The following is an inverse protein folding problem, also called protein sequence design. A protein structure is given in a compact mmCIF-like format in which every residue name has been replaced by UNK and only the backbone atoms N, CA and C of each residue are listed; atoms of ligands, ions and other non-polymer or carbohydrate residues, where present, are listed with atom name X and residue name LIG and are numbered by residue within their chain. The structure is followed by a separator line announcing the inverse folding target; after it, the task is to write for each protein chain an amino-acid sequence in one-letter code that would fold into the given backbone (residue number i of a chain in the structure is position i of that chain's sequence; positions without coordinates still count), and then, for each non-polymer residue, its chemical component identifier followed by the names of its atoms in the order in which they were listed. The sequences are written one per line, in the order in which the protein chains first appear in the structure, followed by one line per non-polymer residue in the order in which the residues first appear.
data_IF_067309936001
#
_entry.id   IF_067309936001
#
_cell.length_a   1.000
_cell.length_b   1.000
_cell.length_c   1.000
_cell.angle_alpha   90.00
_cell.angle_beta   90.00
_cell.angle_gamma   90.00
#
_symmetry.space_group_name_H-M   'P 1'
#
loop_
_entity.id
_entity.type
_entity.pdbx_description
1 polymer ?
#
# COMPACT_ATOMS: atom_id res chain seq x y z
N UNK A 1 5.62 -23.07 -27.36
CA UNK A 1 4.02 -22.67 -27.13
C UNK A 1 4.21 -21.19 -26.25
N UNK A 2 3.62 -20.76 -26.89
CA UNK A 2 3.39 -19.28 -26.78
C UNK A 2 2.26 -19.20 -25.65
N UNK A 3 3.18 -18.84 -24.02
CA UNK A 3 2.03 -18.51 -22.73
C UNK A 3 1.45 -17.19 -22.94
N UNK A 4 0.40 -16.72 -22.64
CA UNK A 4 -0.17 -15.76 -22.41
C UNK A 4 0.08 -15.02 -21.34
N UNK A 5 0.36 -14.48 -21.19
CA UNK A 5 0.58 -13.26 -19.80
C UNK A 5 -0.49 -12.85 -19.30
N UNK A 6 -1.31 -13.13 -18.12
CA UNK A 6 -2.20 -12.95 -17.51
C UNK A 6 -1.90 -12.33 -16.46
N UNK A 7 -1.41 -11.31 -16.45
CA UNK A 7 -1.22 -10.10 -14.81
C UNK A 7 -1.70 -8.80 -15.13
N UNK A 8 -1.89 -8.36 -16.75
CA UNK A 8 -2.60 -7.17 -16.86
C UNK A 8 -3.70 -6.46 -16.76
N UNK A 9 -4.74 -7.97 -16.88
CA UNK A 9 -6.59 -7.43 -16.83
C UNK A 9 -6.55 -7.21 -15.27
N UNK A 10 -5.96 -7.75 -14.36
CA UNK A 10 -6.49 -7.14 -12.50
C UNK A 10 -6.55 -6.37 -12.20
N UNK A 11 -4.83 -5.79 -12.80
CA UNK A 11 -5.00 -4.45 -12.09
C UNK A 11 -6.02 -3.17 -13.24
N UNK A 12 -6.09 -3.42 -14.26
CA UNK A 12 -7.11 -2.43 -15.04
C UNK A 12 -8.48 -2.27 -14.33
N UNK A 13 -8.78 -3.94 -14.04
CA UNK A 13 -10.29 -3.61 -13.27
C UNK A 13 -10.22 -3.07 -12.04
N UNK A 14 -8.63 -3.06 -11.62
CA UNK A 14 -9.19 -2.13 -9.99
C UNK A 14 -9.19 -0.75 -10.23
N UNK A 15 -8.38 0.03 -10.87
CA UNK A 15 -7.85 1.47 -11.45
C UNK A 15 -9.62 1.80 -11.92
N UNK A 16 -10.56 0.83 -12.72
CA UNK A 16 -12.04 1.55 -13.21
C UNK A 16 -12.80 1.70 -12.22
N UNK A 17 -13.17 -0.07 -10.93
CA UNK A 17 -14.10 0.44 -10.36
C UNK A 17 -14.00 1.47 -9.34
N UNK A 18 -12.44 1.61 -9.07
CA UNK A 18 -12.05 2.99 -8.04
C UNK A 18 -12.35 4.09 -8.14
N UNK A 19 -12.36 4.20 -9.42
CA UNK A 19 -12.97 5.93 -9.95
C UNK A 19 -14.43 6.27 -9.72
N UNK A 20 -15.41 5.35 -9.96
CA UNK A 20 -16.60 5.60 -9.39
C UNK A 20 -16.55 5.81 -7.70
N UNK A 21 -16.13 4.72 -6.84
CA UNK A 21 -16.72 5.15 -5.39
C UNK A 21 -15.87 6.06 -5.04
N UNK A 22 -14.81 7.22 -5.36
CA UNK A 22 -13.81 8.31 -4.89
C UNK A 22 -14.79 9.44 -5.85
N UNK A 23 -15.27 9.59 -6.37
CA UNK A 23 -16.73 10.31 -6.53
C UNK A 23 -18.33 10.62 -5.65
N UNK A 24 -18.69 9.07 -5.30
CA UNK A 24 -19.44 8.75 -4.34
C UNK A 24 -19.25 9.44 -3.21
N UNK A 25 -17.67 9.17 -2.73
CA UNK A 25 -17.39 10.07 -1.42
C UNK A 25 -17.46 11.53 -1.49
N UNK A 26 -17.15 12.40 -3.09
CA UNK A 26 -16.52 13.61 -2.66
C UNK A 26 -18.06 14.32 -3.44
N UNK A 27 -19.20 13.55 -3.65
CA UNK A 27 -20.48 14.47 -3.85
C UNK A 27 -20.88 14.24 -2.66
N UNK A 28 -21.24 13.48 -1.44
CA UNK A 28 -21.90 13.77 -0.46
C UNK A 28 -21.35 14.63 0.71
N UNK A 29 -19.91 15.13 0.58
CA UNK A 29 -19.84 15.61 1.17
C UNK A 29 -19.80 17.64 0.53
N UNK A 30 -20.42 17.58 -0.40
CA UNK A 30 -20.65 18.67 -1.15
C UNK A 30 -22.02 19.20 -1.16
N UNK A 31 -23.34 18.53 -0.69
CA UNK A 31 -24.22 18.93 0.04
C UNK A 31 -24.85 19.20 1.14
N UNK A 32 -24.21 20.29 1.51
CA UNK A 32 -25.01 20.93 2.82
C UNK A 32 -25.59 22.47 1.78
N UNK A 33 -26.98 22.69 1.64
CA UNK A 33 -27.81 24.19 1.68
C UNK A 33 -28.33 24.67 0.07
N UNK A 34 -29.71 24.13 -0.02
CA UNK A 34 -30.71 24.90 -0.30
C UNK A 34 -31.74 24.10 -0.73
N UNK A 35 -32.68 23.56 0.19
CA UNK A 35 -34.22 23.86 0.43
C UNK A 35 -34.71 23.49 0.92
N UNK A 36 -35.69 24.65 1.40
CA UNK A 36 -36.79 24.33 3.01
C UNK A 36 -37.84 22.65 2.61
N UNK A 37 -38.01 22.48 3.59
CA UNK A 37 -39.37 21.97 4.11
C UNK A 37 -39.28 21.06 5.56
N UNK A 38 -39.37 21.57 6.61
CA UNK A 38 -39.83 20.40 7.83
C UNK A 38 -40.54 18.99 7.53
N UNK A 39 -39.24 18.58 8.13
CA UNK A 39 -39.49 17.53 9.33
C UNK A 39 -38.35 17.56 10.37
N UNK A 40 -38.86 16.59 11.53
CA UNK A 40 -38.08 16.51 12.73
C UNK A 40 -37.87 14.94 12.11
N UNK A 41 -36.06 14.60 12.10
CA UNK A 41 -35.43 13.45 12.70
C UNK A 41 -34.29 13.68 13.49
N UNK A 42 -34.00 13.76 14.82
CA UNK A 42 -33.04 14.05 15.38
C UNK A 42 -32.04 12.78 14.82
N UNK A 43 -31.05 13.07 13.73
CA UNK A 43 -30.11 12.80 13.53
C UNK A 43 -28.68 12.63 14.12
N UNK A 44 -28.56 11.47 15.65
CA UNK A 44 -27.24 12.09 16.72
C UNK A 44 -26.26 11.62 15.49
N UNK A 45 -24.61 12.54 15.61
CA UNK A 45 -23.39 12.59 14.64
C UNK A 45 -23.06 11.20 14.53
N UNK A 46 -22.99 10.45 13.45
CA UNK A 46 -22.27 9.25 12.95
C UNK A 46 -20.91 9.51 13.84
N UNK A 47 -21.13 8.20 14.88
CA UNK A 47 -19.64 7.78 15.08
C UNK A 47 -18.56 7.89 13.98
N UNK A 48 -17.58 8.33 13.74
CA UNK A 48 -16.65 8.13 12.68
C UNK A 48 -16.16 6.49 13.13
N UNK A 49 -16.42 5.84 11.63
CA UNK A 49 -15.94 4.35 11.94
C UNK A 49 -14.54 4.18 12.24
N UNK A 50 -13.57 3.03 12.76
CA UNK A 50 -12.13 2.93 12.60
C UNK A 50 -11.08 3.29 11.08
N UNK A 51 -12.06 2.44 9.66
CA UNK A 51 -11.36 2.75 8.61
C UNK A 51 -11.82 4.01 8.04
N UNK A 52 -12.99 4.78 8.63
CA UNK A 52 -12.83 6.43 7.70
C UNK A 52 -11.75 7.11 8.72
N UNK A 53 -11.47 6.86 9.84
CA UNK A 53 -9.93 7.43 10.57
C UNK A 53 -8.80 7.43 9.56
N UNK A 54 -8.77 5.93 8.92
CA UNK A 54 -7.76 5.61 8.55
C UNK A 54 -7.32 6.53 7.00
N UNK A 55 -8.81 6.80 6.67
CA UNK A 55 -9.01 7.39 5.02
C UNK A 55 -8.93 9.03 5.14
N UNK A 56 -9.11 9.28 6.73
CA UNK A 56 -8.73 11.22 6.72
C UNK A 56 -7.32 11.54 6.45
N UNK A 57 -7.48 12.52 5.66
CA UNK A 57 -6.52 12.72 5.18
C UNK A 57 -6.35 12.92 3.48
N UNK A 58 -7.04 11.59 2.88
CA UNK A 58 -7.18 11.00 1.24
C UNK A 58 -7.87 11.77 0.49
N UNK A 59 -8.18 12.79 0.11
CA UNK A 59 -9.27 13.81 -0.46
C UNK A 59 -9.30 13.43 -1.59
N UNK A 60 -8.52 12.75 -2.30
CA UNK A 60 -8.48 12.42 -4.10
C UNK A 60 -7.86 11.01 -3.94
N UNK A 61 -8.44 10.65 -5.22
CA UNK A 61 -8.11 9.23 -5.89
C UNK A 61 -6.68 8.91 -5.53
N UNK A 62 -5.87 10.24 -6.15
CA UNK A 62 -4.32 10.19 -6.14
C UNK A 62 -3.25 10.20 -4.94
N UNK A 63 -3.92 10.81 -4.05
CA UNK A 63 -3.58 11.06 -2.62
C UNK A 63 -3.63 9.32 -2.02
N UNK A 64 -5.40 8.65 -2.37
CA UNK A 64 -5.55 7.66 -2.21
C UNK A 64 -4.10 6.57 -2.85
N UNK A 65 -4.19 6.38 -4.04
CA UNK A 65 -3.50 5.62 -4.71
C UNK A 65 -1.63 5.63 -3.83
N UNK A 66 -1.52 6.91 -3.76
CA UNK A 66 -0.18 7.24 -3.18
C UNK A 66 0.04 6.47 -1.97
N UNK A 67 -0.52 6.67 -0.82
CA UNK A 67 -0.81 5.97 0.38
C UNK A 67 -0.75 4.92 0.35
N UNK A 68 -1.49 4.20 -0.70
CA UNK A 68 -1.60 2.43 -0.77
C UNK A 68 -0.38 2.32 -1.50
N UNK A 69 0.76 2.96 -2.62
CA UNK A 69 1.64 2.79 -3.05
C UNK A 69 2.81 2.60 -1.77
N UNK A 70 2.67 3.55 -0.90
CA UNK A 70 3.53 3.62 -0.34
C UNK A 70 4.80 3.82 -0.27
N UNK A 71 4.66 5.07 -1.09
CA UNK A 71 6.30 5.80 -1.32
C UNK A 71 6.43 7.06 0.30
N UNK A 72 6.12 6.63 0.72
CA UNK A 72 6.30 7.47 2.10
C UNK A 72 7.44 8.14 2.88
N UNK A 73 8.75 7.13 2.81
CA UNK A 73 10.15 7.66 2.62
C UNK A 73 10.49 8.84 1.81
N UNK A 74 10.22 8.37 0.29
CA UNK A 74 10.25 9.36 0.04
C UNK A 74 9.68 10.75 -0.85
N UNK A 75 8.92 10.74 -0.32
CA UNK A 75 7.71 11.98 0.56
C UNK A 75 8.61 13.31 0.67
N UNK A 76 9.31 13.21 2.19
CA UNK A 76 10.42 13.81 2.49
C UNK A 76 11.81 14.14 1.65
N UNK A 77 12.43 12.78 1.05
CA UNK A 77 13.79 13.16 0.14
C UNK A 77 13.46 13.32 -1.14
N UNK A 78 12.58 13.19 -1.70
CA UNK A 78 12.39 13.92 -3.33
C UNK A 78 11.09 14.32 -3.56
N UNK A 79 10.90 15.34 -3.10
CA UNK A 79 9.85 16.34 -2.86
C UNK A 79 9.38 16.92 -4.72
N UNK A 80 10.41 16.65 -5.56
CA UNK A 80 9.83 17.40 -6.73
C UNK A 80 9.43 16.36 -7.88
N UNK A 81 8.22 17.42 -7.90
CA UNK A 81 7.35 16.73 -9.51
C UNK A 81 8.59 16.62 -10.61
N UNK A 82 8.92 15.56 -10.80
CA UNK A 82 10.03 15.57 -12.34
C UNK A 82 8.94 15.72 -13.53
N UNK A 83 9.18 16.83 -13.88
CA UNK A 83 8.82 16.58 -15.73
C UNK A 83 9.70 16.53 -16.33
N UNK A 84 9.72 15.72 -17.16
CA UNK A 84 11.13 15.01 -18.00
C UNK A 84 10.13 14.98 -19.63
N UNK A 85 10.46 15.51 -20.40
CA UNK A 85 10.08 15.87 -22.19
C UNK A 85 10.91 14.67 -22.64
N UNK A 86 10.20 13.42 -22.37
CA UNK A 86 10.64 11.89 -23.03
C UNK A 86 9.62 12.03 -24.26
N UNK A 87 10.68 11.04 -25.39
CA UNK A 87 9.82 11.05 -26.84
C UNK A 87 8.88 10.11 -26.22
N UNK A 88 7.65 10.57 -26.81
CA UNK A 88 6.42 9.86 -26.94
C UNK A 88 6.46 8.40 -28.18
N UNK A 89 7.57 8.50 -28.47
CA UNK A 89 8.09 7.09 -29.34
C UNK A 89 8.06 5.78 -28.23
N UNK A 90 7.10 4.10 -28.24
CA UNK A 90 6.78 3.65 -27.15
C UNK A 90 7.91 2.67 -27.25
N UNK A 91 9.00 2.94 -28.17
CA UNK A 91 10.07 1.51 -28.54
C UNK A 91 11.19 2.01 -27.79
N UNK A 92 11.34 3.82 -27.49
CA UNK A 92 12.04 4.27 -26.60
C UNK A 92 11.82 4.25 -25.31
N UNK A 93 10.41 4.47 -25.02
CA UNK A 93 10.36 4.24 -23.86
C UNK A 93 10.18 3.04 -22.74
N UNK A 94 9.58 2.09 -24.05
CA UNK A 94 10.18 0.49 -23.73
C UNK A 94 11.62 0.05 -23.19
N UNK A 95 12.49 0.77 -23.80
CA UNK A 95 13.99 0.60 -23.67
C UNK A 95 14.47 1.11 -22.71
N UNK A 96 13.78 2.14 -22.18
CA UNK A 96 14.00 3.06 -20.85
C UNK A 96 13.07 2.40 -19.78
N UNK A 97 12.11 1.78 -19.97
CA UNK A 97 11.42 1.51 -18.99
C UNK A 97 12.25 -0.29 -18.16
N UNK A 98 12.60 -0.62 -19.21
CA UNK A 98 13.42 -2.01 -18.99
C UNK A 98 14.89 -1.68 -18.23
N UNK A 99 15.89 -0.36 -18.70
CA UNK A 99 16.60 -0.40 -18.41
C UNK A 99 15.96 0.03 -16.55
N UNK A 100 15.12 0.76 -16.32
CA UNK A 100 15.09 1.14 -15.31
C UNK A 100 14.60 -0.18 -14.21
N UNK A 101 13.72 -1.27 -14.83
CA UNK A 101 13.42 -2.56 -14.01
C UNK A 101 14.74 -3.31 -13.94
N UNK A 102 15.69 -3.26 -14.74
CA UNK A 102 17.12 -3.92 -14.28
C UNK A 102 17.56 -3.37 -13.48
N UNK A 103 18.31 -1.70 -13.21
CA UNK A 103 18.52 -1.27 -12.12
C UNK A 103 18.27 -1.27 -10.70
N UNK A 104 16.82 -1.49 -11.19
CA UNK A 104 15.90 -1.55 -9.67
C UNK A 104 16.33 -2.91 -8.91
N UNK A 105 16.44 -4.10 -10.04
CA UNK A 105 16.44 -5.68 -9.58
C UNK A 105 17.94 -5.43 -9.07
N UNK A 106 18.75 -4.69 -9.71
CA UNK A 106 20.32 -5.51 -8.80
C UNK A 106 20.76 -4.40 -7.68
N UNK A 107 19.75 -3.07 -7.59
CA UNK A 107 19.85 -2.60 -6.45
C UNK A 107 19.32 -3.72 -5.36
N UNK A 108 17.92 -4.27 -5.40
CA UNK A 108 17.30 -4.86 -4.79
C UNK A 108 18.28 -5.92 -4.55
N UNK A 109 19.03 -6.93 -4.66
CA UNK A 109 19.52 -7.80 -4.81
C UNK A 109 20.87 -7.65 -4.08
N UNK A 110 21.52 -6.55 -4.17
CA UNK A 110 23.13 -5.84 -3.72
C UNK A 110 22.32 -5.27 -2.06
N UNK A 111 20.99 -4.59 -2.11
CA UNK A 111 20.47 -4.18 -0.79
C UNK A 111 20.27 -5.30 0.43
N UNK A 112 19.75 -6.44 -0.55
CA UNK A 112 19.64 -7.51 -0.04
C UNK A 112 20.37 -8.17 0.38
N UNK A 113 21.43 -8.72 0.06
CA UNK A 113 22.92 -9.22 0.06
C UNK A 113 23.80 -8.61 1.18
N UNK A 114 23.59 -7.56 1.12
CA UNK A 114 24.13 -6.52 2.35
C UNK A 114 23.57 -6.67 3.37
N UNK A 115 21.96 -6.70 3.73
CA UNK A 115 21.73 -6.63 4.81
C UNK A 115 21.18 -5.14 5.55
N UNK A 116 20.93 -4.35 3.96
CA UNK A 116 20.93 -2.88 4.38
C UNK A 116 19.09 -2.76 4.11
N UNK A 117 18.87 -2.90 5.19
CA UNK A 117 17.35 -2.22 5.82
C UNK A 117 17.00 -1.05 5.10
N UNK A 118 17.98 0.30 5.71
CA UNK A 118 17.46 1.15 5.02
C UNK A 118 17.08 1.61 3.14
N UNK A 119 18.29 0.63 2.38
CA UNK A 119 18.43 0.66 1.07
C UNK A 119 16.92 -0.33 0.71
N UNK A 120 17.13 -1.38 1.89
CA UNK A 120 15.39 -2.19 1.00
C UNK A 120 14.11 -1.50 1.14
N UNK A 121 13.86 -0.62 2.45
CA UNK A 121 12.76 -0.34 2.57
C UNK A 121 12.58 1.22 1.16
N UNK A 122 13.71 1.53 1.14
CA UNK A 122 13.74 3.01 -0.19
C UNK A 122 13.63 1.81 -1.23
N UNK A 123 13.96 0.79 -1.31
CA UNK A 123 13.41 0.34 -3.05
C UNK A 123 12.24 -0.38 -3.10
N UNK A 124 11.46 -1.20 -1.91
CA UNK A 124 10.29 -1.24 -0.96
C UNK A 124 9.20 -0.60 -1.69
N UNK A 125 9.49 1.18 -1.29
CA UNK A 125 8.80 1.99 -1.48
C UNK A 125 8.35 2.12 -3.41
N UNK A 126 9.43 1.82 -3.93
CA UNK A 126 9.72 2.44 -5.38
C UNK A 126 8.85 1.15 -6.19
N UNK A 127 8.41 0.01 -5.24
CA UNK A 127 7.89 -1.37 -6.33
C UNK A 127 6.55 -1.33 -7.01
N UNK A 128 5.95 -0.61 -6.33
CA UNK A 128 4.48 -0.59 -7.42
C UNK A 128 4.25 0.26 -8.64
N UNK A 129 5.08 1.00 -8.16
CA UNK A 129 5.65 2.22 -9.70
C UNK A 129 6.60 1.57 -10.81
N UNK A 130 7.84 0.55 -10.23
CA UNK A 130 8.34 0.11 -10.89
C UNK A 130 7.73 -0.99 -12.05
N UNK A 131 6.38 -1.77 -11.31
CA UNK A 131 5.86 -3.19 -11.23
C UNK A 131 4.95 -2.21 -12.41
N UNK A 132 4.60 -1.00 -12.53
CA UNK A 132 3.47 -0.16 -13.70
C UNK A 132 4.92 0.08 -15.13
N UNK A 133 5.72 0.17 -14.74
CA UNK A 133 7.09 0.09 -16.02
C UNK A 133 6.86 -1.55 -16.77
N UNK A 134 6.07 -2.24 -16.15
CA UNK A 134 6.30 -3.44 -16.74
C UNK A 134 5.32 -3.90 -18.06
N UNK A 135 4.08 -2.84 -18.15
CA UNK A 135 2.93 -2.71 -18.64
C UNK A 135 3.26 -2.88 -20.53
N UNK A 136 2.21 -3.41 -21.16
CA UNK A 136 2.46 -3.61 -22.32
C UNK A 136 2.24 -2.36 -23.40
N UNK A 137 2.04 -1.58 -22.49
CA UNK A 137 1.70 0.28 -22.83
C UNK A 137 2.70 0.80 -22.02
N UNK A 138 3.69 1.49 -22.29
CA UNK A 138 4.14 2.38 -21.42
C UNK A 138 4.35 3.94 -21.40
N UNK A 139 3.46 4.49 -22.46
CA UNK A 139 3.22 6.13 -22.74
C UNK A 139 3.20 6.72 -21.76
N UNK A 140 1.74 6.08 -21.34
CA UNK A 140 1.23 6.69 -19.98
C UNK A 140 2.01 7.30 -18.66
N UNK A 141 3.51 6.18 -18.65
CA UNK A 141 3.99 6.23 -17.60
C UNK A 141 5.37 7.25 -17.86
N UNK A 142 5.74 8.02 -18.85
CA UNK A 142 6.44 8.33 -19.25
C UNK A 142 7.09 9.50 -17.87
N UNK A 143 6.73 10.08 -17.08
CA UNK A 143 7.20 10.83 -16.12
C UNK A 143 7.69 9.91 -15.34
N UNK A 144 6.84 8.52 -14.61
CA UNK A 144 7.42 7.45 -13.74
C UNK A 144 8.85 6.83 -14.49
N UNK A 145 9.07 6.33 -15.48
CA UNK A 145 10.65 6.10 -15.37
C UNK A 145 11.57 6.95 -15.41
N UNK A 146 11.25 8.80 -15.51
CA UNK A 146 12.22 9.40 -15.41
C UNK A 146 12.50 9.25 -14.07
N UNK A 147 11.43 9.86 -13.34
CA UNK A 147 11.64 9.91 -11.79
C UNK A 147 12.87 8.46 -11.13
N UNK A 148 12.24 7.44 -12.05
CA UNK A 148 12.99 6.28 -11.00
C UNK A 148 14.27 6.03 -11.70
N UNK A 149 14.67 6.46 -12.65
CA UNK A 149 15.84 6.66 -13.31
C UNK A 149 16.21 7.39 -12.72
N UNK A 150 16.06 8.56 -12.14
CA UNK A 150 16.86 9.10 -11.24
C UNK A 150 17.12 8.88 -9.73
N UNK A 151 16.04 9.03 -9.49
CA UNK A 151 16.01 7.90 -7.86
C UNK A 151 17.09 6.70 -7.75
N UNK A 152 16.83 5.86 -8.86
CA UNK A 152 17.52 4.80 -8.92
C UNK A 152 18.68 5.10 -8.86
N UNK A 153 19.36 5.89 -9.88
CA UNK A 153 20.84 6.18 -10.16
C UNK A 153 21.88 7.02 -9.10
N UNK A 154 20.66 7.68 -8.56
CA UNK A 154 21.34 8.04 -7.40
C UNK A 154 21.23 7.50 -5.50
N UNK A 155 20.69 6.76 -5.99
CA UNK A 155 20.12 5.78 -4.84
C UNK A 155 21.08 5.74 -3.50
N UNK A 156 22.28 5.97 -3.86
CA UNK A 156 23.21 6.09 -2.29
C UNK A 156 23.14 7.00 -1.46
N UNK A 157 22.69 8.52 -2.73
CA UNK A 157 23.26 9.41 -2.23
C UNK A 157 21.82 9.15 -1.08
N UNK A 158 20.33 9.19 -1.88
CA UNK A 158 19.34 9.16 -1.60
C UNK A 158 19.36 8.15 -0.31
N UNK A 159 19.76 7.07 -0.07
CA UNK A 159 20.10 6.30 1.05
C UNK A 159 20.26 6.39 2.64
N UNK A 160 21.79 8.00 2.28
CA UNK A 160 22.17 8.84 3.15
C UNK A 160 21.67 9.76 3.59
N UNK A 161 20.60 10.57 3.05
CA UNK A 161 19.62 11.65 3.55
C UNK A 161 18.47 11.26 3.80
N UNK A 162 17.77 9.48 3.36
CA UNK A 162 16.91 8.88 4.10
C UNK A 162 17.57 8.70 6.34
N UNK A 163 18.54 8.74 6.45
CA UNK A 163 18.86 8.71 7.74
C UNK A 163 19.20 10.17 8.46
N UNK A 164 19.38 10.98 7.56
CA UNK A 164 19.24 12.42 7.75
C UNK A 164 18.02 12.56 8.34
N UNK A 165 17.30 12.69 7.25
CA UNK A 165 16.07 13.11 7.39
C UNK A 165 15.14 12.27 8.19
N UNK A 166 14.63 10.82 8.42
CA UNK A 166 14.05 9.59 8.55
C UNK A 166 14.77 9.48 9.94
N UNK A 167 16.23 9.35 10.72
CA UNK A 167 16.60 8.59 11.64
C UNK A 167 16.76 7.56 11.24
N UNK A 168 17.49 6.77 12.31
CA UNK A 168 17.58 5.53 12.52
C UNK A 168 16.24 5.01 12.58
N UNK A 169 16.01 3.16 11.61
CA UNK A 169 15.25 2.34 11.99
C UNK A 169 14.79 2.08 13.34
N UNK A 170 14.08 1.66 14.07
CA UNK A 170 13.90 1.04 15.55
C UNK A 170 13.99 -0.56 15.43
N UNK A 171 13.67 -1.35 13.93
CA UNK A 171 13.96 -2.49 13.72
C UNK A 171 15.14 -2.99 13.02
N UNK A 172 15.41 -4.19 12.48
CA UNK A 172 16.82 -4.78 11.91
C UNK A 172 16.44 -5.18 10.67
N UNK A 173 17.50 -5.39 9.84
CA UNK A 173 17.08 -6.34 8.58
C UNK A 173 16.48 -7.89 8.96
N UNK A 174 16.92 -7.91 9.91
CA UNK A 174 16.73 -9.32 10.01
C UNK A 174 15.55 -9.73 10.60
N UNK A 175 14.54 -8.49 11.28
CA UNK A 175 13.45 -8.64 11.82
C UNK A 175 12.35 -8.72 10.82
N UNK A 176 12.62 -7.76 9.46
CA UNK A 176 12.13 -7.82 8.15
C UNK A 176 12.26 -8.67 7.43
N UNK A 177 12.92 -9.70 7.55
CA UNK A 177 13.33 -10.85 6.71
C UNK A 177 12.71 -12.14 7.23
N UNK A 178 12.75 -12.38 8.67
CA UNK A 178 11.78 -13.04 9.45
C UNK A 178 10.60 -13.02 9.14
N UNK A 179 9.88 -11.56 9.17
CA UNK A 179 8.01 -10.93 9.00
C UNK A 179 8.44 -12.07 7.45
N UNK A 180 9.24 -11.64 6.39
CA UNK A 180 9.28 -11.74 4.77
C UNK A 180 8.82 -13.67 5.00
N UNK A 181 10.11 -14.17 5.50
CA UNK A 181 9.28 -15.67 5.88
C UNK A 181 8.28 -16.22 6.07
N UNK A 182 7.78 -15.56 7.36
CA UNK A 182 6.68 -15.94 8.01
C UNK A 182 5.59 -16.06 6.83
N UNK A 183 5.57 -14.58 6.36
CA UNK A 183 4.50 -14.73 4.90
C UNK A 183 4.69 -15.55 3.67
N UNK A 184 5.68 -15.29 3.53
CA UNK A 184 6.09 -16.68 2.53
C UNK A 184 5.72 -17.52 1.76
N UNK A 185 5.36 -18.09 3.33
CA UNK A 185 4.65 -19.64 3.40
C UNK A 185 3.17 -19.51 3.05
N UNK A 186 2.28 -18.47 3.82
CA UNK A 186 1.04 -18.13 3.42
C UNK A 186 0.46 -17.67 1.39
N UNK A 187 1.67 -16.96 1.29
CA UNK A 187 1.67 -16.65 0.29
C UNK A 187 2.53 -16.91 -1.12
N UNK A 188 3.21 -18.00 -1.36
CA UNK A 188 3.88 -18.45 -2.05
C UNK A 188 2.89 -19.40 -3.06
N UNK A 189 1.99 -20.20 -2.42
CA UNK A 189 1.21 -20.79 -3.07
C UNK A 189 0.15 -19.78 -3.86
N UNK A 190 -0.17 -18.66 -3.74
CA UNK A 190 -0.47 -17.87 -4.59
C UNK A 190 0.34 -17.63 -5.78
N UNK A 191 1.87 -16.77 -5.08
CA UNK A 191 2.29 -15.88 -6.66
C UNK A 191 3.60 -16.79 -6.85
N UNK A 192 3.66 -18.02 -6.78
CA UNK A 192 4.76 -18.17 -7.34
C UNK A 192 6.64 -17.85 -7.08
N UNK A 193 6.60 -16.40 -6.52
CA UNK A 193 7.32 -15.71 -6.20
C UNK A 193 7.64 -14.19 -6.59
N UNK A 194 8.46 -13.52 -5.96
CA UNK A 194 8.56 -11.90 -5.80
C UNK A 194 9.19 -11.25 -6.93
N UNK A 195 9.25 -10.34 -7.54
CA UNK A 195 9.60 -9.29 -8.50
C UNK A 195 11.04 -8.95 -8.49
N UNK A 196 11.38 -8.92 -7.56
CA UNK A 196 12.80 -8.46 -7.09
C UNK A 196 13.81 -9.95 -6.70
N UNK A 197 12.95 -10.87 -7.26
CA UNK A 197 13.99 -11.70 -6.44
C UNK A 197 13.70 -12.02 -5.07
N UNK A 198 13.51 -11.06 -4.02
CA UNK A 198 13.41 -11.32 -2.78
C UNK A 198 12.10 -10.86 -2.34
N UNK A 199 12.04 -11.79 -0.79
CA UNK A 199 10.41 -11.76 -0.09
C UNK A 199 10.57 -10.21 0.55
N UNK A 200 12.33 -9.47 0.82
CA UNK A 200 12.28 -8.78 1.76
C UNK A 200 11.88 -7.25 1.06
N UNK A 201 12.43 -7.23 0.02
CA UNK A 201 11.62 -5.85 -0.61
C UNK A 201 10.19 -6.17 -1.90
N UNK A 202 9.65 -7.21 -1.24
CA UNK A 202 8.13 -7.75 -1.63
C UNK A 202 6.93 -7.27 -0.53
N UNK A 203 7.46 -7.55 0.77
CA UNK A 203 6.89 -7.70 1.87
C UNK A 203 5.72 -6.99 1.94
N UNK A 204 5.47 -5.56 1.50
CA UNK A 204 4.15 -4.74 1.19
C UNK A 204 3.27 -5.36 0.56
N UNK A 205 3.68 -6.06 -0.66
CA UNK A 205 3.06 -6.58 -1.47
C UNK A 205 2.39 -7.81 -0.92
N UNK A 206 3.31 -8.65 -0.07
CA UNK A 206 2.72 -10.04 0.39
C UNK A 206 1.53 -9.09 1.35
N UNK A 207 1.54 -8.33 1.79
CA UNK A 207 0.90 -7.80 3.16
C UNK A 207 -0.21 -7.30 2.60
N UNK A 208 -0.64 -6.74 1.39
CA UNK A 208 -1.87 -6.42 0.68
C UNK A 208 -2.57 -7.45 0.47
N UNK A 209 -1.70 -8.40 -0.14
CA UNK A 209 -2.36 -9.48 -1.12
C UNK A 209 -2.94 -10.22 0.15
N UNK A 210 -2.80 -10.45 1.49
CA UNK A 210 -3.26 -11.11 2.27
C UNK A 210 -4.15 -10.56 2.79
N UNK A 211 -4.49 -9.33 2.46
CA UNK A 211 -5.87 -8.80 2.55
C UNK A 211 -6.89 -8.91 1.38
N UNK A 212 -6.33 -9.02 0.36
CA UNK A 212 -7.12 -9.16 -0.67
C UNK A 212 -7.85 -10.44 -0.67
N UNK A 213 -6.80 -11.62 -0.18
CA UNK A 213 -6.74 -12.99 -0.61
C UNK A 213 -8.69 -13.33 0.78
N UNK A 214 -7.60 -12.74 2.12
CA UNK A 214 -8.84 -12.27 2.85
C UNK A 214 -10.13 -11.95 3.01
N UNK A 215 -10.35 -11.15 1.73
CA UNK A 215 -11.77 -10.11 1.76
C UNK A 215 -12.58 -11.55 0.87
N UNK A 216 -12.30 -12.44 0.42
CA UNK A 216 -12.73 -13.37 -0.55
C UNK A 216 -12.67 -14.87 0.23
N UNK A 217 -11.69 -14.99 0.97
CA UNK A 217 -11.94 -16.69 1.60
C UNK A 217 -12.18 -16.67 3.02
N UNK A 218 -12.42 -16.58 4.02
CA UNK A 218 -12.91 -16.51 5.53
C UNK A 218 -12.07 -17.36 6.27
N UNK A 219 -11.26 -18.60 5.08
CA UNK A 219 -10.96 -19.77 5.95
C UNK A 219 -9.40 -19.24 6.27
N UNK A 220 -9.05 -17.90 5.85
CA UNK A 220 -7.47 -17.54 6.05
C UNK A 220 -7.30 -16.78 7.38
N UNK A 221 -8.40 -15.96 7.85
CA UNK A 221 -8.47 -15.40 8.98
C UNK A 221 -8.94 -16.26 9.86
N UNK A 222 -10.36 -17.62 9.98
CA UNK A 222 -10.51 -17.96 10.71
C UNK A 222 -9.38 -18.54 12.31
N UNK A 223 -8.07 -19.35 11.59
CA UNK A 223 -6.92 -19.82 12.76
C UNK A 223 -6.80 -18.19 13.87
N UNK A 224 -7.21 -17.32 13.52
CA UNK A 224 -6.66 -16.09 14.24
C UNK A 224 -7.47 -15.36 15.22
N UNK A 225 -8.77 -16.03 15.32
CA UNK A 225 -9.92 -15.42 15.47
C UNK A 225 -10.56 -15.86 17.04
N UNK A 226 -9.43 -16.58 17.78
CA UNK A 226 -9.71 -17.31 18.71
C UNK A 226 -10.18 -16.14 19.90
N UNK A 227 -9.15 -14.92 19.74
CA UNK A 227 -9.43 -14.01 20.85
C UNK A 227 -10.06 -12.72 20.32
N UNK A 228 -10.63 -12.67 19.20
CA UNK A 228 -11.03 -11.61 18.67
C UNK A 228 -12.09 -10.75 19.38
N UNK A 229 -11.93 -10.11 19.40
CA UNK A 229 -13.27 -8.84 19.90
C UNK A 229 -13.41 -7.89 18.83
N UNK A 230 -14.10 -7.24 18.59
CA UNK A 230 -14.44 -6.19 17.77
C UNK A 230 -14.36 -4.85 18.53
N UNK A 231 -14.13 -4.72 19.97
CA UNK A 231 -14.43 -3.11 20.13
C UNK A 231 -12.50 -3.20 20.56
N UNK A 232 -11.51 -4.42 20.59
CA UNK A 232 -10.69 -4.89 21.14
C UNK A 232 -9.70 -4.15 19.58
N UNK A 233 -10.63 -4.91 18.43
CA UNK A 233 -9.59 -4.68 16.92
C UNK A 233 -9.80 -3.14 16.57
N UNK A 234 -11.00 -3.14 16.47
CA UNK A 234 -11.30 -1.34 16.22
C UNK A 234 -10.26 -0.25 17.06
N UNK A 235 -10.44 -0.46 18.53
CA UNK A 235 -9.24 0.37 19.05
C UNK A 235 -7.44 0.16 18.64
N UNK A 236 -7.17 -1.11 18.48
CA UNK A 236 -6.04 -1.25 18.09
C UNK A 236 -5.70 -0.49 16.46
N UNK A 237 -6.55 -0.42 15.44
CA UNK A 237 -6.68 0.09 14.42
C UNK A 237 -6.19 1.12 14.25
N UNK A 238 -6.81 1.70 15.46
CA UNK A 238 -6.80 3.81 15.58
C UNK A 238 -5.32 3.46 16.01
N UNK A 239 -4.72 3.03 17.23
CA UNK A 239 -4.27 3.25 18.01
C UNK A 239 -2.87 3.14 16.94
N UNK A 240 -2.66 1.70 16.34
CA UNK A 240 -1.78 1.29 15.91
C UNK A 240 -0.99 2.61 14.42
N UNK A 241 -2.45 3.06 13.89
CA UNK A 241 -2.31 4.31 13.36
C UNK A 241 -1.50 5.11 13.50
N UNK A 242 -1.64 5.50 14.77
CA UNK A 242 -0.93 6.52 15.27
C UNK A 242 0.47 6.14 15.66
N UNK A 243 0.12 5.57 16.04
CA UNK A 243 2.06 4.84 16.42
C UNK A 243 2.91 4.44 15.58
N UNK A 244 2.26 4.16 14.12
CA UNK A 244 3.18 3.75 12.77
C UNK A 244 3.81 5.30 12.23
N UNK A 245 3.06 5.98 12.78
CA UNK A 245 3.52 7.85 12.15
C UNK A 245 4.77 8.11 13.37
N UNK A 246 5.26 7.93 14.54
CA UNK A 246 6.42 7.74 15.17
C UNK A 246 7.71 6.79 14.90
N UNK A 247 7.48 5.62 13.51
CA UNK A 247 8.14 5.46 13.26
C UNK A 247 8.21 5.63 11.65
N UNK A 248 8.90 6.28 10.71
CA UNK A 248 8.70 6.41 9.51
C UNK A 248 9.35 5.33 8.32
N UNK A 249 10.02 4.18 8.94
CA UNK A 249 10.38 3.02 8.17
C UNK A 249 9.21 2.31 8.79
N UNK A 250 8.65 2.12 10.28
CA UNK A 250 7.43 0.76 10.12
C UNK A 250 6.31 1.65 9.31
N UNK A 251 6.01 2.49 9.24
CA UNK A 251 5.00 3.41 8.39
C UNK A 251 4.90 2.88 7.16
N UNK A 252 6.03 2.64 6.40
CA UNK A 252 6.31 2.62 5.19
C UNK A 252 5.97 1.09 5.02
N UNK A 253 6.54 0.54 5.81
CA UNK A 253 6.11 -0.84 5.91
C UNK A 253 4.48 -1.41 6.13
N UNK A 254 3.86 -0.68 7.34
CA UNK A 254 2.81 -1.31 7.02
C UNK A 254 1.32 -0.83 6.87
N UNK A 255 1.48 1.13 7.25
CA UNK A 255 0.89 1.45 6.60
C UNK A 255 0.15 1.52 5.02
N UNK A 256 1.07 1.12 4.48
CA UNK A 256 0.16 0.70 3.38
C UNK A 256 -0.80 -0.22 2.67
N UNK A 257 -0.85 -1.33 3.79
CA UNK A 257 -1.50 -2.26 3.73
C UNK A 257 -2.93 -1.89 4.61
N UNK A 258 -2.50 -1.27 5.61
CA UNK A 258 -3.88 -0.83 6.09
C UNK A 258 -4.81 0.37 5.51
N UNK A 259 -3.84 1.18 4.42
CA UNK A 259 -5.00 1.82 3.94
C UNK A 259 -5.31 1.28 2.29
N UNK A 260 -4.87 0.01 2.27
CA UNK A 260 -5.29 -0.88 1.02
C UNK A 260 -6.46 -1.91 1.72
N UNK A 261 -6.91 -1.71 2.99
CA UNK A 261 -7.71 -2.52 3.98
C UNK A 261 -9.00 -1.62 3.96
N UNK A 262 -8.67 -0.55 4.37
CA UNK A 262 -9.83 0.42 4.70
C UNK A 262 -10.37 0.89 3.17
N UNK A 263 -9.71 0.94 2.18
CA UNK A 263 -9.83 1.49 1.14
C UNK A 263 -11.15 0.33 0.13
N UNK A 264 -10.89 -1.13 0.78
CA UNK A 264 -11.87 -2.15 -0.01
C UNK A 264 -12.58 -1.67 0.77
N UNK A 265 -12.85 -1.63 2.19
CA UNK A 265 -13.76 -1.36 2.99
C UNK A 265 -14.28 -0.53 2.60
N UNK A 266 -14.26 0.96 2.59
CA UNK A 266 -15.01 1.89 1.83
C UNK A 266 -15.66 1.46 0.67
N UNK A 267 -15.20 0.71 -0.32
CA UNK A 267 -16.68 0.26 -1.23
C UNK A 267 -17.02 -0.70 -0.87
N UNK A 268 -17.19 -1.85 -0.21
CA UNK A 268 -17.89 -2.88 0.58
C UNK A 268 -19.03 -1.98 1.25
N UNK A 269 -18.33 -0.84 2.33
CA UNK A 269 -19.45 -1.01 3.15
C UNK A 269 -20.39 0.53 2.22
N UNK A 270 -20.01 0.94 1.10
CA UNK A 270 -21.03 2.06 0.29
C UNK A 270 -22.24 0.85 0.08
N UNK A 271 -21.41 -0.01 -0.56
CA UNK A 271 -22.94 -0.79 -1.35
C UNK A 271 -23.67 -1.69 -0.50
N UNK A 272 -23.24 -2.00 0.75
CA UNK A 272 -23.98 -3.26 1.31
C UNK A 272 -25.09 -2.57 2.20
N UNK A 273 -26.33 -3.16 2.14
CA UNK A 273 -27.59 -3.27 2.89
C UNK A 273 -27.33 -3.26 4.84
N UNK A 274 -26.11 -3.67 4.44
CA UNK A 274 -25.68 -4.29 6.32
C UNK A 274 -24.14 -3.74 6.45
N UNK A 275 -24.18 -2.28 6.28
CA UNK A 275 -22.88 -1.79 6.91
C UNK A 275 -22.29 -2.25 8.41
N UNK A 276 -22.74 -2.78 9.32
CA UNK A 276 -22.46 -3.41 10.64
C UNK A 276 -21.28 -4.94 10.13
N UNK A 277 -22.12 -5.30 9.42
CA UNK A 277 -21.59 -6.82 9.00
C UNK A 277 -20.06 -6.36 8.55
N UNK A 278 -20.18 -5.07 7.24
CA UNK A 278 -18.93 -5.08 6.98
C UNK A 278 -17.84 -4.55 7.68
N UNK A 279 -18.40 -3.82 9.00
CA UNK A 279 -17.83 -3.46 9.82
C UNK A 279 -16.82 -4.94 10.41
N UNK A 280 -17.45 -5.64 10.99
CA UNK A 280 -17.14 -6.98 11.92
C UNK A 280 -16.03 -7.68 10.54
N UNK A 281 -16.53 -7.86 9.68
CA UNK A 281 -15.63 -8.61 8.36
C UNK A 281 -13.81 -7.75 8.44
N UNK A 282 -14.35 -6.74 8.02
CA UNK A 282 -12.92 -5.80 8.02
C UNK A 282 -12.01 -6.10 9.07
N UNK A 283 -12.77 -5.94 10.11
CA UNK A 283 -12.15 -5.75 11.52
C UNK A 283 -11.46 -7.14 12.17
N UNK A 284 -12.40 -8.62 11.42
CA UNK A 284 -11.56 -9.74 11.93
C UNK A 284 -10.74 -9.94 10.76
N UNK A 285 -10.09 -9.23 9.37
CA UNK A 285 -9.34 -8.87 8.14
C UNK A 285 -7.83 -8.37 9.01
N UNK A 286 -8.23 -7.51 9.74
CA UNK A 286 -7.33 -6.61 10.58
C UNK A 286 -6.91 -7.22 11.67
N UNK A 287 -7.37 -8.12 12.34
CA UNK A 287 -7.17 -8.83 13.84
C UNK A 287 -6.14 -9.70 13.33
N UNK A 288 -6.62 -10.48 11.96
CA UNK A 288 -5.43 -11.94 11.43
C UNK A 288 -4.00 -11.06 11.07
N UNK A 289 -4.26 -10.27 10.58
CA UNK A 289 -3.38 -9.58 9.74
C UNK A 289 -2.30 -9.01 10.96
N UNK A 290 -2.95 -8.30 11.64
CA UNK A 290 -2.20 -7.64 12.91
C UNK A 290 -1.57 -8.66 13.97
N UNK A 291 -2.30 -9.92 13.84
CA UNK A 291 -1.33 -11.26 14.94
C UNK A 291 -0.28 -11.97 13.92
N UNK A 292 -0.52 -12.08 12.61
CA UNK A 292 0.14 -12.00 11.74
C UNK A 292 1.59 -11.56 11.72
N UNK A 293 1.58 -10.85 11.40
CA UNK A 293 2.60 -9.53 11.47
C UNK A 293 3.54 -8.85 12.92
N UNK A 294 2.75 -8.34 13.20
CA UNK A 294 2.64 -8.32 14.75
C UNK A 294 4.08 -7.18 14.67
N UNK A 295 3.24 -5.80 14.04
CA UNK A 295 3.54 -4.41 13.40
C UNK A 295 4.75 -3.94 15.15
N UNK A 296 4.03 -3.73 16.11
CA UNK A 296 4.35 -3.11 17.43
C UNK A 296 6.06 -3.80 17.71
N UNK A 297 6.85 -5.31 17.08
CA UNK A 297 8.11 -5.20 17.47
C UNK A 297 8.98 -4.51 16.31
N UNK A 298 8.23 -3.68 15.45
CA UNK A 298 8.72 -2.91 14.29
C UNK A 298 8.93 -1.32 14.84
N UNK A 299 7.77 -0.64 15.57
CA UNK A 299 7.97 0.37 16.06
C UNK A 299 8.17 0.64 17.46
N UNK A 300 9.69 1.34 17.51
CA UNK A 300 10.58 1.75 18.99
C UNK A 300 9.95 1.69 20.09
N UNK A 301 9.85 0.92 20.79
CA UNK A 301 9.52 0.78 22.49
C UNK A 301 10.25 1.92 23.28
#
# INVERSE_FOLDING_TARGET
MKRAYLPLSFFIILVLVGAYAVVGILKDSGKAGNSSENSSSTSAPMNETPFQLLLKGYSSYYELDEGTSGEYLWKKLDPKSYSCNLSSNEDFLKEKARNVIQIYKNLSVNETSRGDLVGVLLLADLRDRISDLTASYVSPFANTICLMENRLKNFEMYKKEALEVHGYPSFSFDDLSNLSLTLKNITYKTYWGPLSGSWVVDVRVVLKHFIYRAIYNESLVEPFLSDYSYEESASLLVNLSDELKKDPYAESVFKPSLIYLAYWWSWEYQHSSNPPEVNDKYLKIFWAWYKLVNPEKFIGG
#
